data_IF_907313909429
#
_entry.id   IF_907313909429
#
_cell.length_a   1.000
_cell.length_b   1.000
_cell.length_c   1.000
_cell.angle_alpha   90.00
_cell.angle_beta   90.00
_cell.angle_gamma   90.00
#
_symmetry.space_group_name_H-M   'P 1'
#
loop_
_entity.id
_entity.type
_entity.pdbx_description
1 polymer ?
#
# COMPACT_ATOMS: atom_id res chain seq x y z
N UNK A 1 -39.95 -0.93 21.56
CA UNK A 1 -38.30 -1.50 21.19
C UNK A 1 -38.39 -2.23 20.12
N UNK A 2 -37.85 -2.16 18.75
CA UNK A 2 -38.30 -2.78 18.06
C UNK A 2 -36.59 -3.90 17.69
N UNK A 3 -36.69 -5.33 18.11
CA UNK A 3 -35.37 -6.14 18.01
C UNK A 3 -35.32 -6.11 16.27
N UNK A 4 -33.94 -5.52 15.71
CA UNK A 4 -33.38 -5.69 14.69
C UNK A 4 -32.05 -6.71 14.16
N UNK A 5 -32.72 -7.74 13.67
CA UNK A 5 -32.12 -9.10 13.68
C UNK A 5 -31.50 -9.30 12.78
N UNK A 6 -30.23 -8.82 12.28
CA UNK A 6 -29.05 -8.17 11.76
C UNK A 6 -28.82 -9.87 11.19
N UNK A 7 -29.08 -10.35 9.63
CA UNK A 7 -28.97 -11.16 8.86
C UNK A 7 -27.54 -10.83 8.88
N UNK A 8 -26.76 -11.74 9.38
CA UNK A 8 -25.06 -11.91 8.59
C UNK A 8 -25.25 -12.52 7.44
N UNK A 9 -24.46 -11.93 6.77
CA UNK A 9 -24.10 -12.17 5.23
C UNK A 9 -22.72 -12.95 5.28
N UNK A 10 -22.61 -14.08 5.58
CA UNK A 10 -21.87 -14.92 5.82
C UNK A 10 -20.76 -15.19 3.98
N UNK A 11 -20.18 -13.93 3.65
CA UNK A 11 -19.13 -14.29 2.71
C UNK A 11 -17.78 -15.01 3.43
N UNK A 12 -17.88 -16.03 3.66
CA UNK A 12 -16.64 -16.83 3.96
C UNK A 12 -15.64 -17.22 2.73
N UNK A 13 -14.67 -16.46 2.27
CA UNK A 13 -13.61 -16.29 1.33
C UNK A 13 -12.94 -16.82 2.54
N UNK A 14 -12.25 -18.33 2.20
CA UNK A 14 -10.93 -18.68 2.76
C UNK A 14 -10.00 -19.29 2.09
N UNK A 15 -8.70 -19.01 2.25
CA UNK A 15 -7.62 -19.54 1.56
C UNK A 15 -7.57 -21.12 0.88
N UNK A 16 -7.81 -21.91 -0.12
CA UNK A 16 -8.42 -22.76 -0.07
C UNK A 16 -9.21 -23.72 -0.22
N UNK A 17 -10.53 -22.63 -0.84
CA UNK A 17 -11.57 -23.59 -1.31
C UNK A 17 -11.02 -24.71 -2.77
N UNK A 18 -11.66 -25.70 -2.05
CA UNK A 18 -11.55 -26.80 -3.34
C UNK A 18 -12.79 -26.71 -3.78
N UNK A 19 -12.82 -26.62 -5.13
CA UNK A 19 -13.95 -26.37 -5.90
C UNK A 19 -14.92 -27.86 -5.89
N UNK A 20 -16.17 -27.08 -5.67
CA UNK A 20 -17.13 -27.81 -5.57
C UNK A 20 -18.33 -27.60 -6.66
N UNK A 21 -19.02 -29.19 -6.92
CA UNK A 21 -19.88 -29.08 -8.09
C UNK A 21 -21.54 -29.12 -7.17
N UNK A 22 -22.57 -28.44 -7.17
CA UNK A 22 -23.55 -29.15 -6.72
C UNK A 22 -24.23 -30.15 -7.24
N UNK A 23 -24.72 -31.52 -6.96
CA UNK A 23 -26.12 -32.54 -7.53
C UNK A 23 -27.05 -31.32 -8.37
N UNK A 24 -27.43 -30.31 -8.56
CA UNK A 24 -27.94 -29.70 -8.97
C UNK A 24 -27.66 -29.21 -10.07
N UNK A 25 -26.56 -28.74 -10.12
CA UNK A 25 -25.76 -28.12 -11.62
C UNK A 25 -25.13 -29.78 -12.09
N UNK A 26 -25.19 -30.80 -11.38
CA UNK A 26 -25.04 -31.96 -11.94
C UNK A 26 -25.97 -32.38 -13.16
N UNK A 27 -27.69 -32.34 -12.41
CA UNK A 27 -29.03 -32.33 -12.79
C UNK A 27 -28.91 -31.67 -13.84
N UNK A 28 -28.61 -30.83 -13.88
CA UNK A 28 -29.01 -29.35 -15.41
C UNK A 28 -27.78 -29.78 -16.27
N UNK A 29 -26.73 -30.33 -16.32
CA UNK A 29 -25.72 -31.01 -17.07
C UNK A 29 -26.09 -32.33 -17.39
N UNK A 30 -26.73 -33.19 -16.79
CA UNK A 30 -27.08 -33.99 -17.04
C UNK A 30 -28.76 -34.64 -17.75
N UNK A 31 -29.34 -33.29 -17.82
CA UNK A 31 -30.51 -33.03 -18.12
C UNK A 31 -31.77 -33.85 -17.60
N UNK A 32 -31.48 -34.53 -15.94
CA UNK A 32 -32.15 -35.34 -15.56
C UNK A 32 -32.68 -34.98 -14.33
N UNK A 33 -34.05 -35.23 -13.74
CA UNK A 33 -34.67 -34.52 -12.53
C UNK A 33 -33.61 -34.74 -11.31
N UNK A 34 -33.48 -33.75 -11.20
CA UNK A 34 -32.69 -33.50 -9.44
C UNK A 34 -32.96 -34.68 -8.62
N UNK A 35 -34.11 -35.23 -8.08
CA UNK A 35 -34.44 -36.51 -7.50
C UNK A 35 -33.51 -37.68 -7.74
N UNK A 36 -33.49 -38.18 -9.10
CA UNK A 36 -32.70 -39.21 -9.80
C UNK A 36 -31.46 -39.19 -9.50
N UNK A 37 -30.84 -37.61 -9.48
CA UNK A 37 -29.44 -37.87 -9.55
C UNK A 37 -29.19 -37.85 -7.72
N UNK A 38 -30.28 -37.68 -7.22
CA UNK A 38 -29.89 -38.17 -5.53
C UNK A 38 -30.21 -39.55 -5.34
N UNK A 39 -30.62 -39.68 -5.66
CA UNK A 39 -30.80 -41.63 -5.78
C UNK A 39 -29.94 -41.77 -6.29
N UNK A 40 -29.33 -41.89 -7.33
CA UNK A 40 -27.65 -42.40 -7.57
C UNK A 40 -27.04 -42.15 -6.51
N UNK A 41 -26.61 -40.65 -5.79
CA UNK A 41 -25.65 -40.72 -5.45
C UNK A 41 -26.05 -41.13 -3.84
N UNK A 42 -26.86 -41.53 -3.91
CA UNK A 42 -26.78 -42.53 -2.27
C UNK A 42 -26.63 -43.99 -2.21
N UNK A 43 -26.96 -44.09 -3.48
CA UNK A 43 -26.44 -45.30 -4.37
C UNK A 43 -25.34 -46.00 -4.19
N UNK A 44 -24.51 -44.91 -4.69
CA UNK A 44 -22.76 -45.35 -4.78
C UNK A 44 -22.59 -44.93 -3.58
N UNK A 45 -23.29 -44.04 -2.43
CA UNK A 45 -22.64 -43.64 -1.70
C UNK A 45 -21.70 -45.15 -0.87
N UNK A 46 -22.57 -46.72 -0.47
CA UNK A 46 -21.62 -47.18 -0.03
C UNK A 46 -20.00 -47.59 -0.37
N UNK A 47 -20.01 -47.88 -1.62
CA UNK A 47 -18.81 -48.00 -2.81
C UNK A 47 -17.80 -47.06 -2.51
N UNK A 48 -18.39 -45.95 -2.71
CA UNK A 48 -17.04 -44.73 -2.23
C UNK A 48 -16.69 -44.54 -0.72
N UNK A 49 -17.48 -45.04 0.44
CA UNK A 49 -17.34 -45.21 2.01
C UNK A 49 -16.36 -46.08 1.95
N UNK A 50 -16.62 -46.93 1.19
CA UNK A 50 -15.58 -48.65 0.86
C UNK A 50 -14.07 -47.93 1.03
N UNK A 51 -13.94 -47.13 0.05
CA UNK A 51 -12.72 -46.69 -0.64
C UNK A 51 -12.06 -45.43 -0.22
N UNK A 52 -12.97 -44.41 -0.16
CA UNK A 52 -12.86 -43.09 0.73
C UNK A 52 -13.07 -42.75 2.21
N UNK A 53 -13.31 -43.53 2.88
CA UNK A 53 -13.60 -43.78 4.30
C UNK A 53 -14.57 -42.50 4.76
N UNK A 54 -15.01 -41.79 3.91
CA UNK A 54 -15.97 -40.89 4.59
C UNK A 54 -17.24 -40.82 3.44
N UNK A 55 -18.56 -39.94 3.91
CA UNK A 55 -19.54 -39.56 3.25
C UNK A 55 -19.52 -38.77 2.16
N UNK A 56 -20.40 -38.32 1.07
CA UNK A 56 -20.68 -37.33 0.47
C UNK A 56 -21.04 -36.64 1.35
N UNK A 57 -20.76 -35.39 1.20
CA UNK A 57 -21.31 -34.22 1.73
C UNK A 57 -22.49 -33.80 1.32
N UNK A 58 -23.62 -33.84 2.51
CA UNK A 58 -24.92 -33.04 2.25
C UNK A 58 -25.03 -31.68 2.87
N UNK A 59 -25.96 -31.60 1.92
CA UNK A 59 -26.18 -29.91 2.30
C UNK A 59 -27.73 -29.64 2.03
N UNK A 60 -28.37 -28.74 2.28
CA UNK A 60 -29.85 -28.14 1.92
C UNK A 60 -29.81 -26.31 1.26
N UNK A 61 -30.67 -26.97 0.08
CA UNK A 61 -31.36 -25.70 -0.50
C UNK A 61 -32.28 -24.91 -0.07
N UNK A 62 -32.37 -23.61 0.00
CA UNK A 62 -33.71 -23.12 0.43
C UNK A 62 -34.82 -23.28 -1.66
N UNK A 63 -35.28 -23.65 -1.33
CA UNK A 63 -36.65 -22.99 -2.64
C UNK A 63 -37.21 -22.51 -2.28
N UNK A 64 -37.87 -21.43 -3.58
CA UNK A 64 -38.82 -20.90 -2.84
C UNK A 64 -40.38 -21.77 -3.66
N UNK A 65 -41.45 -21.41 -2.98
CA UNK A 65 -42.30 -21.91 -3.65
C UNK A 65 -43.41 -20.87 -4.43
N UNK A 66 -44.26 -20.83 -5.52
CA UNK A 66 -45.11 -20.28 -5.94
C UNK A 66 -45.96 -19.41 -5.17
N UNK A 67 -46.32 -19.83 -3.93
CA UNK A 67 -47.18 -19.14 -2.96
C UNK A 67 -46.20 -18.10 -1.93
N UNK A 68 -45.17 -17.77 -2.30
CA UNK A 68 -44.59 -16.59 -1.77
C UNK A 68 -43.73 -17.61 -0.51
N UNK A 69 -43.71 -19.03 -0.17
CA UNK A 69 -43.47 -19.34 0.86
C UNK A 69 -41.64 -20.50 0.09
N UNK A 70 -41.04 -20.90 1.47
CA UNK A 70 -39.75 -21.47 1.53
C UNK A 70 -39.82 -22.78 1.83
N UNK A 71 -39.20 -23.78 0.97
CA UNK A 71 -38.73 -25.22 1.47
C UNK A 71 -37.11 -25.81 1.50
N UNK A 72 -37.09 -26.55 2.06
CA UNK A 72 -35.41 -26.85 2.14
C UNK A 72 -35.38 -28.13 1.14
N UNK A 73 -34.64 -28.31 0.72
CA UNK A 73 -34.47 -29.10 -0.51
C UNK A 73 -32.89 -30.16 0.01
N UNK A 74 -32.68 -31.60 -0.06
CA UNK A 74 -31.02 -31.66 -0.01
C UNK A 74 -30.87 -31.60 -1.04
N UNK A 75 -29.20 -31.14 -1.15
CA UNK A 75 -28.67 -31.35 -2.08
C UNK A 75 -27.27 -31.70 -2.05
N UNK A 76 -26.38 -32.32 -2.94
CA UNK A 76 -24.87 -32.77 -2.53
C UNK A 76 -24.15 -31.73 -3.30
N UNK A 77 -22.94 -31.83 -2.29
CA UNK A 77 -21.95 -30.27 -2.99
C UNK A 77 -20.51 -31.38 -3.20
N UNK A 78 -20.27 -31.91 -3.84
CA UNK A 78 -19.32 -33.04 -4.27
C UNK A 78 -18.12 -32.10 -4.95
N UNK A 79 -16.69 -32.90 -4.27
CA UNK A 79 -15.45 -32.25 -4.80
C UNK A 79 -15.35 -32.47 -6.36
N UNK A 80 -14.43 -32.29 -7.09
CA UNK A 80 -13.85 -32.97 -8.12
C UNK A 80 -13.85 -34.31 -8.77
N UNK A 81 -13.25 -35.23 -7.74
CA UNK A 81 -12.94 -36.53 -7.66
C UNK A 81 -14.72 -37.63 -6.99
N UNK A 82 -15.02 -36.96 -6.35
CA UNK A 82 -16.29 -37.46 -6.13
C UNK A 82 -17.47 -37.20 -7.24
N UNK A 83 -17.42 -36.06 -7.79
CA UNK A 83 -18.66 -35.45 -9.00
C UNK A 83 -18.02 -36.60 -10.26
N UNK A 84 -16.59 -37.10 -10.41
CA UNK A 84 -16.06 -38.11 -11.26
C UNK A 84 -16.39 -39.16 -11.57
N UNK A 85 -16.32 -39.55 -10.07
CA UNK A 85 -16.95 -41.08 -9.48
C UNK A 85 -18.39 -40.98 -9.84
N UNK A 86 -19.15 -40.07 -9.28
CA UNK A 86 -20.89 -40.43 -9.96
C UNK A 86 -21.14 -40.00 -11.31
N UNK A 87 -20.11 -39.59 -11.90
CA UNK A 87 -20.35 -39.57 -13.79
C UNK A 87 -20.24 -40.62 -13.94
N UNK A 88 -19.73 -42.18 -13.47
CA UNK A 88 -19.75 -43.12 -14.04
C UNK A 88 -20.55 -43.69 -14.11
N UNK A 89 -21.93 -43.50 -13.80
CA UNK A 89 -23.27 -44.05 -14.02
C UNK A 89 -24.50 -43.78 -15.04
N UNK A 90 -23.57 -42.36 -15.14
CA UNK A 90 -24.39 -41.11 -16.42
C UNK A 90 -24.18 -42.03 -17.70
N UNK A 91 -24.58 -41.35 -19.04
CA UNK A 91 -24.48 -40.96 -20.28
C UNK A 91 -22.87 -40.58 -20.66
N UNK A 92 -22.60 -41.12 -21.39
CA UNK A 92 -21.33 -40.53 -21.98
C UNK A 92 -21.62 -38.71 -22.55
N UNK A 93 -22.61 -39.02 -23.05
CA UNK A 93 -22.83 -37.06 -23.56
C UNK A 93 -22.57 -36.19 -22.15
N UNK A 94 -22.74 -36.89 -21.22
CA UNK A 94 -23.57 -35.70 -19.77
C UNK A 94 -22.35 -35.81 -19.03
N UNK A 95 -21.40 -37.41 -19.34
CA UNK A 95 -20.19 -37.39 -18.29
C UNK A 95 -19.26 -36.45 -18.87
N UNK A 96 -19.07 -36.27 -20.49
CA UNK A 96 -18.52 -34.62 -21.46
C UNK A 96 -18.75 -33.52 -20.68
N UNK A 97 -20.03 -33.30 -20.75
CA UNK A 97 -20.47 -32.02 -20.31
C UNK A 97 -19.69 -31.77 -18.86
N UNK A 98 -20.09 -32.85 -17.82
CA UNK A 98 -19.35 -32.38 -16.40
C UNK A 98 -17.67 -32.15 -16.90
N UNK A 99 -16.92 -33.22 -17.02
CA UNK A 99 -15.59 -32.80 -17.91
C UNK A 99 -15.04 -31.19 -18.12
N UNK A 100 -16.12 -30.69 -19.72
CA UNK A 100 -15.86 -29.11 -19.69
C UNK A 100 -16.10 -28.53 -18.91
N UNK A 101 -17.37 -28.71 -17.89
CA UNK A 101 -17.53 -27.74 -16.63
C UNK A 101 -16.37 -27.73 -15.95
N UNK A 102 -15.89 -29.17 -15.48
CA UNK A 102 -14.46 -28.70 -14.44
C UNK A 102 -13.21 -27.70 -15.18
N UNK A 103 -12.91 -28.15 -16.28
CA UNK A 103 -12.13 -27.69 -17.20
C UNK A 103 -12.34 -25.89 -17.55
N UNK A 104 -13.41 -25.50 -17.25
CA UNK A 104 -14.20 -24.03 -17.50
C UNK A 104 -13.62 -23.61 -16.22
N UNK A 105 -14.16 -24.69 -15.16
CA UNK A 105 -13.90 -24.18 -13.46
C UNK A 105 -12.12 -23.89 -12.90
N UNK A 106 -11.78 -24.66 -13.98
CA UNK A 106 -10.03 -24.40 -13.96
C UNK A 106 -9.85 -23.46 -14.90
N UNK A 107 -9.75 -23.07 -15.78
CA UNK A 107 -9.59 -21.81 -16.66
C UNK A 107 -9.61 -20.32 -16.29
N UNK A 108 -11.18 -20.99 -15.39
CA UNK A 108 -11.40 -19.26 -14.74
C UNK A 108 -10.78 -18.73 -13.41
N UNK A 109 -10.42 -20.03 -12.77
CA UNK A 109 -9.45 -19.80 -11.34
C UNK A 109 -8.78 -19.48 -11.97
N UNK A 110 -7.62 -19.93 -13.17
CA UNK A 110 -6.57 -19.52 -12.95
C UNK A 110 -6.35 -18.22 -13.85
N UNK A 111 -7.08 -17.67 -14.57
CA UNK A 111 -7.46 -16.44 -15.11
C UNK A 111 -7.42 -15.45 -13.74
N UNK A 112 -8.52 -16.11 -12.82
CA UNK A 112 -8.44 -14.56 -11.73
C UNK A 112 -7.73 -14.69 -10.97
N UNK A 113 -6.71 -15.88 -10.55
CA UNK A 113 -5.54 -16.12 -10.24
C UNK A 113 -4.23 -14.97 -10.32
N UNK A 114 -4.34 -15.35 -11.82
CA UNK A 114 -3.46 -14.13 -12.81
C UNK A 114 -3.58 -12.55 -13.22
N UNK A 115 -5.02 -12.63 -12.82
CA UNK A 115 -5.16 -11.20 -12.83
C UNK A 115 -4.86 -10.62 -11.46
N UNK A 116 -5.41 -11.07 -10.42
CA UNK A 116 -5.12 -10.59 -9.06
C UNK A 116 -3.25 -10.33 -9.52
N UNK A 117 -2.72 -11.41 -9.75
CA UNK A 117 -1.18 -11.47 -9.22
C UNK A 117 -0.83 -10.10 -10.47
N UNK A 118 -1.19 -10.21 -11.32
CA UNK A 118 -0.96 -8.83 -12.48
C UNK A 118 -1.51 -7.74 -11.48
N UNK A 119 -2.42 -7.14 -11.29
CA UNK A 119 -2.84 -6.13 -10.15
C UNK A 119 -1.96 -5.66 -9.03
N UNK A 120 -1.22 -6.41 -8.61
CA UNK A 120 -0.05 -6.79 -7.03
C UNK A 120 1.38 -6.39 -7.82
N UNK A 121 1.55 -6.85 -9.38
CA UNK A 121 2.80 -6.28 -10.26
C UNK A 121 2.46 -4.89 -10.55
N UNK A 122 1.34 -4.59 -10.70
CA UNK A 122 1.41 -2.73 -11.22
C UNK A 122 1.45 -1.70 -10.36
N UNK A 123 2.49 -1.15 -10.16
CA UNK A 123 2.11 -0.18 -8.81
C UNK A 123 1.17 1.01 -9.30
N UNK A 124 0.96 1.19 -8.56
CA UNK A 124 -0.30 2.22 -8.82
C UNK A 124 0.46 3.59 -9.01
N UNK A 125 -0.20 4.74 -9.62
CA UNK A 125 0.62 6.07 -10.14
C UNK A 125 1.03 6.95 -8.86
N UNK A 126 0.20 6.84 -8.13
CA UNK A 126 0.50 7.25 -6.47
C UNK A 126 1.46 6.76 -5.51
N UNK A 127 2.16 5.49 -6.36
CA UNK A 127 3.27 4.66 -5.55
C UNK A 127 4.29 4.97 -6.15
N UNK A 128 4.40 5.56 -7.82
CA UNK A 128 5.49 5.94 -8.12
C UNK A 128 5.57 7.13 -8.35
N UNK A 129 5.06 8.14 -8.17
CA UNK A 129 5.25 9.57 -7.68
C UNK A 129 5.76 9.70 -6.02
N UNK A 130 5.39 8.71 -5.19
CA UNK A 130 5.82 8.51 -4.05
C UNK A 130 7.10 8.09 -3.90
N UNK A 131 7.83 6.87 -4.50
CA UNK A 131 8.55 6.84 -4.65
C UNK A 131 10.03 7.90 -5.33
N UNK A 132 9.30 8.21 -6.43
CA UNK A 132 9.76 9.22 -7.37
C UNK A 132 10.43 10.18 -6.29
N UNK A 133 9.10 11.12 -5.41
CA UNK A 133 9.88 11.96 -4.42
C UNK A 133 10.75 11.36 -3.71
N UNK A 134 10.64 10.28 -2.82
CA UNK A 134 11.72 9.67 -2.23
C UNK A 134 13.03 9.70 -2.67
N UNK A 135 13.03 9.55 -3.92
CA UNK A 135 14.11 9.87 -4.42
C UNK A 135 14.99 10.79 -4.61
N UNK A 136 13.99 11.81 -4.86
CA UNK A 136 14.27 13.02 -5.25
C UNK A 136 15.28 13.74 -3.49
N UNK A 137 13.94 13.53 -2.48
CA UNK A 137 14.81 13.96 -1.50
C UNK A 137 16.48 13.60 -0.88
N UNK A 138 16.58 12.48 -1.63
CA UNK A 138 17.68 11.45 -1.10
C UNK A 138 18.76 12.35 -2.07
N UNK A 139 18.26 12.50 -3.17
CA UNK A 139 19.45 13.06 -3.81
C UNK A 139 19.50 14.55 -3.04
N UNK A 140 18.42 15.21 -2.49
CA UNK A 140 18.92 16.66 -1.85
C UNK A 140 19.83 16.59 -1.11
N UNK A 141 19.20 15.41 -0.19
CA UNK A 141 20.03 15.58 1.40
C UNK A 141 21.53 14.92 0.96
N UNK A 142 21.84 14.22 -0.12
CA UNK A 142 22.98 14.15 -0.38
C UNK A 142 24.02 15.24 -1.08
N UNK A 143 23.14 16.44 -1.47
CA UNK A 143 23.90 17.50 -2.21
C UNK A 143 23.71 18.73 -1.27
N UNK A 144 23.13 18.75 -0.28
CA UNK A 144 23.27 19.64 0.97
C UNK A 144 23.53 19.13 1.79
N UNK A 145 24.67 18.28 2.04
CA UNK A 145 25.31 18.04 3.27
C UNK A 145 26.02 18.71 4.07
N UNK A 146 26.21 19.13 5.23
CA UNK A 146 26.44 19.77 6.09
C UNK A 146 28.00 19.42 5.88
N UNK A 147 29.04 20.34 5.40
CA UNK A 147 30.79 20.34 5.41
C UNK A 147 31.05 20.20 6.82
N UNK A 148 31.62 19.35 7.18
CA UNK A 148 32.78 19.67 8.94
C UNK A 148 33.22 21.23 9.04
N UNK A 149 32.83 22.00 9.75
CA UNK A 149 33.74 22.77 10.30
C UNK A 149 32.72 24.34 9.61
N UNK A 150 31.87 24.67 9.45
CA UNK A 150 30.98 25.57 9.22
C UNK A 150 29.64 25.59 9.66
N UNK A 151 29.18 26.74 9.73
CA UNK A 151 27.80 27.13 10.63
C UNK A 151 26.88 27.91 9.70
N UNK A 152 26.04 27.71 9.84
CA UNK A 152 24.70 27.99 9.04
C UNK A 152 24.47 29.40 10.12
N UNK A 153 24.24 30.82 9.82
CA UNK A 153 23.40 32.10 10.46
C UNK A 153 22.33 31.39 11.70
N UNK A 154 21.76 30.26 11.50
CA UNK A 154 20.46 29.70 12.07
C UNK A 154 21.19 28.78 13.54
N UNK A 155 22.59 28.17 12.85
CA UNK A 155 23.14 27.15 13.97
C UNK A 155 24.05 28.08 15.18
N UNK A 156 24.82 29.45 14.77
CA UNK A 156 24.58 30.32 15.67
C UNK A 156 24.03 30.97 16.58
N UNK A 157 22.61 31.35 16.01
CA UNK A 157 21.82 32.20 16.33
C UNK A 157 21.02 31.22 17.24
N UNK A 158 20.68 29.78 17.12
CA UNK A 158 20.61 28.68 18.27
C UNK A 158 21.69 28.71 18.95
N UNK A 159 22.95 28.21 19.24
CA UNK A 159 24.11 28.50 20.22
C UNK A 159 23.93 29.86 21.14
N UNK A 160 23.17 30.88 20.41
CA UNK A 160 22.87 32.57 20.96
C UNK A 160 22.21 32.25 21.82
N UNK A 161 21.04 31.37 21.71
CA UNK A 161 19.47 31.56 21.96
C UNK A 161 18.47 32.78 21.48
N UNK A 162 18.80 33.20 20.47
CA UNK A 162 18.50 33.72 19.60
C UNK A 162 17.37 33.44 18.41
N UNK A 163 16.41 34.09 17.70
CA UNK A 163 16.30 33.55 16.58
C UNK A 163 17.33 34.31 15.42
N UNK A 164 17.07 33.04 13.97
CA UNK A 164 17.89 34.03 13.17
C UNK A 164 17.79 35.41 12.45
N UNK A 165 16.59 35.95 12.41
CA UNK A 165 16.30 37.13 12.59
C UNK A 165 16.54 38.60 13.24
N UNK A 166 16.73 37.89 14.85
CA UNK A 166 17.31 38.72 15.72
C UNK A 166 19.02 39.34 15.69
N UNK A 167 19.57 38.07 15.25
CA UNK A 167 21.41 37.73 15.06
C UNK A 167 21.44 38.26 13.42
N UNK A 168 20.90 38.57 12.97
CA UNK A 168 21.10 39.22 11.21
C UNK A 168 20.46 40.96 11.69
N UNK A 169 19.54 40.79 12.33
CA UNK A 169 19.41 42.65 13.00
C UNK A 169 20.71 43.08 13.47
N UNK A 170 20.83 42.36 14.68
CA UNK A 170 21.97 42.39 15.23
C UNK A 170 23.64 42.67 14.46
N UNK A 171 24.04 41.91 13.55
CA UNK A 171 24.97 41.95 13.32
C UNK A 171 24.96 43.48 11.60
N UNK A 172 23.62 43.42 11.31
CA UNK A 172 23.46 44.30 10.37
C UNK A 172 23.05 46.49 10.96
N UNK A 173 23.16 45.80 12.24
CA UNK A 173 22.79 47.28 12.91
C UNK A 173 24.53 47.82 13.57
N UNK A 174 25.03 46.76 13.51
CA UNK A 174 26.72 46.56 14.46
C UNK A 174 27.87 46.71 13.19
N UNK A 175 27.06 47.15 11.25
CA UNK A 175 27.75 47.20 10.55
C UNK A 175 28.86 45.96 10.51
N UNK A 176 28.54 44.48 10.49
CA UNK A 176 29.06 43.38 10.27
C UNK A 176 28.40 43.03 8.97
N UNK A 177 27.45 43.09 9.12
CA UNK A 177 26.85 42.57 7.73
C UNK A 177 25.72 43.85 6.89
N UNK A 178 25.85 43.73 5.48
CA UNK A 178 24.96 44.09 5.01
C UNK A 178 23.27 43.55 4.43
N UNK A 179 22.14 43.99 4.55
CA UNK A 179 20.99 42.91 3.77
C UNK A 179 20.43 43.95 2.35
N UNK A 180 20.32 42.77 1.36
CA UNK A 180 20.38 43.11 -0.02
C UNK A 180 19.50 42.28 -0.29
N UNK A 181 18.04 42.26 -0.39
CA UNK A 181 16.81 41.84 -1.08
C UNK A 181 16.99 39.93 0.34
N UNK A 182 17.41 40.90 1.10
CA UNK A 182 17.38 39.39 2.36
C UNK A 182 18.38 38.22 2.26
N UNK A 183 19.21 38.93 1.05
CA UNK A 183 20.28 37.61 1.36
C UNK A 183 21.42 38.59 2.33
N UNK A 184 22.59 38.01 3.11
CA UNK A 184 23.27 38.92 4.10
C UNK A 184 24.56 38.45 3.42
N UNK A 185 25.41 39.68 3.38
CA UNK A 185 26.92 39.94 2.85
C UNK A 185 28.05 40.16 3.96
N UNK A 186 28.73 39.61 4.07
CA UNK A 186 29.89 40.72 5.23
C UNK A 186 29.87 41.86 4.72
N UNK A 187 30.07 42.91 5.61
CA UNK A 187 31.03 44.17 4.71
C UNK A 187 32.65 44.42 4.48
N UNK A 188 32.89 44.57 4.12
CA UNK A 188 34.43 44.92 3.14
C UNK A 188 35.40 44.79 4.04
N UNK A 189 35.13 45.74 5.51
CA UNK A 189 36.21 45.11 6.57
C UNK A 189 36.67 43.95 6.90
N UNK A 190 35.36 43.15 7.20
CA UNK A 190 35.40 41.89 7.89
C UNK A 190 35.52 40.92 6.69
N UNK A 191 35.23 40.84 5.42
CA UNK A 191 35.77 40.50 4.43
C UNK A 191 37.29 39.97 4.28
N UNK A 192 37.55 38.62 3.89
CA UNK A 192 38.90 38.20 3.85
C UNK A 192 39.56 37.94 5.27
N UNK A 193 38.51 37.87 6.52
CA UNK A 193 39.51 37.69 7.57
C UNK A 193 39.29 36.31 7.82
N UNK A 194 38.81 35.51 6.96
CA UNK A 194 38.82 33.65 6.69
C UNK A 194 37.17 33.90 7.92
N UNK A 195 36.35 34.93 8.42
CA UNK A 195 34.96 34.81 8.95
C UNK A 195 34.04 33.95 8.18
N UNK A 196 33.78 34.31 6.48
CA UNK A 196 32.86 33.68 5.83
C UNK A 196 33.32 32.33 4.98
N UNK A 197 32.64 31.30 4.33
CA UNK A 197 32.06 30.69 3.37
C UNK A 197 31.21 30.76 2.69
N UNK A 198 31.41 29.79 1.37
CA UNK A 198 29.91 29.95 0.72
C UNK A 198 29.39 28.55 0.61
N UNK A 199 28.14 28.19 0.53
CA UNK A 199 27.49 27.29 0.31
C UNK A 199 26.35 26.84 -0.35
N UNK A 200 26.69 26.04 -1.46
CA UNK A 200 25.50 25.70 -2.69
C UNK A 200 24.07 25.03 -1.76
N UNK A 201 22.84 25.75 -2.17
CA UNK A 201 21.63 24.83 -1.95
C UNK A 201 20.90 24.84 -3.10
N UNK A 202 20.85 23.14 -3.52
CA UNK A 202 20.09 22.91 -4.31
C UNK A 202 18.27 22.73 -3.89
N UNK A 203 17.33 22.66 -4.72
CA UNK A 203 16.09 22.44 -4.53
C UNK A 203 15.73 21.97 -6.04
N UNK A 204 14.69 21.56 -6.06
CA UNK A 204 13.82 20.94 -7.00
C UNK A 204 12.48 22.44 -7.20
N UNK A 205 12.12 22.50 -7.95
CA UNK A 205 10.56 23.49 -7.92
C UNK A 205 9.22 22.54 -8.43
N UNK A 206 7.97 22.74 -7.96
CA UNK A 206 7.04 21.87 -8.32
C UNK A 206 7.03 21.49 -9.86
N UNK A 207 7.70 22.30 -10.33
CA UNK A 207 7.71 21.14 -11.92
C UNK A 207 9.14 20.17 -12.13
N UNK A 208 9.52 19.99 -11.25
CA UNK A 208 11.03 19.36 -11.45
C UNK A 208 12.24 19.43 -11.72
N UNK A 209 12.12 21.83 -11.68
CA UNK A 209 13.42 22.05 -12.73
C UNK A 209 14.50 22.24 -11.30
N UNK A 210 15.29 21.98 -11.45
CA UNK A 210 16.86 22.20 -10.66
C UNK A 210 17.08 23.68 -10.45
N UNK A 211 17.21 24.22 -9.12
CA UNK A 211 17.17 25.52 -8.89
C UNK A 211 18.18 25.46 -8.07
N UNK A 212 19.40 26.40 -7.73
CA UNK A 212 20.70 26.15 -7.26
C UNK A 212 20.84 27.88 -6.36
N UNK A 213 21.12 27.74 -5.21
CA UNK A 213 21.17 29.41 -4.36
C UNK A 213 22.58 29.45 -3.47
N UNK A 214 23.43 30.07 -3.88
CA UNK A 214 24.52 30.15 -3.34
C UNK A 214 24.15 31.05 -2.04
N UNK A 215 24.42 30.70 -0.56
CA UNK A 215 24.46 31.31 0.59
C UNK A 215 25.73 31.40 1.09
N UNK A 216 25.89 32.45 2.35
CA UNK A 216 27.05 32.35 3.02
C UNK A 216 26.68 31.66 4.17
N UNK A 217 27.97 31.44 4.99
CA UNK A 217 27.90 30.45 6.30
C UNK A 217 29.33 30.85 6.88
N UNK A 218 28.95 30.34 8.25
CA UNK A 218 30.13 31.00 8.82
C UNK A 218 31.26 29.56 9.46
N UNK A 219 32.67 30.22 8.95
CA UNK A 219 34.14 29.64 9.60
C UNK A 219 33.53 29.28 11.13
N UNK A 220 34.74 28.25 11.90
CA UNK A 220 34.98 28.36 12.94
C UNK A 220 34.98 29.62 13.61
N UNK A 221 36.24 30.22 12.99
CA UNK A 221 36.83 31.70 13.66
C UNK A 221 35.30 32.37 13.35
N UNK A 222 34.60 32.44 12.20
CA UNK A 222 34.00 33.97 12.24
C UNK A 222 32.63 33.38 12.95
N UNK A 223 32.54 31.77 13.99
CA UNK A 223 31.43 31.62 14.55
C UNK A 223 31.76 32.35 15.90
N UNK A 224 33.58 32.15 16.28
CA UNK A 224 33.51 32.71 17.30
C UNK A 224 33.52 34.39 17.54
N UNK A 225 33.80 34.83 16.41
CA UNK A 225 34.03 36.17 16.56
C UNK A 225 32.34 37.08 16.64
N UNK A 226 31.35 36.12 16.11
CA UNK A 226 29.77 36.44 16.32
C UNK A 226 29.57 36.11 17.52
N UNK A 227 29.69 35.26 18.21
CA UNK A 227 29.64 34.75 19.94
C UNK A 227 30.19 35.60 20.76
N UNK A 228 31.33 36.55 20.08
CA UNK A 228 32.39 37.11 21.41
C UNK A 228 31.50 38.58 21.10
N UNK A 229 31.02 39.00 19.96
CA UNK A 229 30.67 40.12 19.25
C UNK A 229 29.46 40.57 20.28
N UNK A 230 28.49 39.82 19.66
CA UNK A 230 26.75 39.73 20.31
C UNK A 230 27.16 39.57 21.98
N UNK A 231 28.43 38.70 22.94
CA UNK A 231 28.41 38.98 23.96
C UNK A 231 28.69 39.93 24.28
N UNK A 232 29.43 41.05 23.84
CA UNK A 232 30.08 42.28 23.93
C UNK A 232 28.91 43.57 24.08
N UNK A 233 28.09 43.24 23.42
CA UNK A 233 27.05 44.35 22.80
C UNK A 233 26.22 43.83 23.84
N UNK A 234 25.91 42.60 24.59
CA UNK A 234 24.94 42.54 25.82
C UNK A 234 25.23 42.90 26.78
N UNK A 235 26.66 43.05 27.22
CA UNK A 235 27.57 43.05 28.16
C UNK A 235 27.53 44.92 28.45
N UNK A 236 27.70 45.38 26.98
CA UNK A 236 27.56 46.67 27.13
C UNK A 236 26.14 47.64 27.13
N UNK A 237 24.73 46.91 27.45
CA UNK A 237 23.62 47.43 27.22
C UNK A 237 22.72 46.42 28.90
N UNK A 238 23.68 46.20 29.09
CA UNK A 238 23.13 46.43 30.68
C UNK A 238 24.16 47.13 31.70
#
# INVERSE_FOLDING_TARGET
MKQVTRTRGISHEAPGEEKVISSIEIAALLGKPHNDVLKAIRKMEPAWQEVHQGKFSQMQIQEKLPNGGYRMRPCFVLTKTESLFVATKFNDVARAKLVLRWEELELSARKRTVNIAHRALLETEAEVIMRSDEIMKRELSQLNIDAVGCYTMKSVAASLRMTYRDLCQMLVAHDVMNDVDGTYELLPPYTYMGYESYRLHERYSLMGDRRQRRYMVWTEAGRSFVIDLVRRIKKSSN
#
